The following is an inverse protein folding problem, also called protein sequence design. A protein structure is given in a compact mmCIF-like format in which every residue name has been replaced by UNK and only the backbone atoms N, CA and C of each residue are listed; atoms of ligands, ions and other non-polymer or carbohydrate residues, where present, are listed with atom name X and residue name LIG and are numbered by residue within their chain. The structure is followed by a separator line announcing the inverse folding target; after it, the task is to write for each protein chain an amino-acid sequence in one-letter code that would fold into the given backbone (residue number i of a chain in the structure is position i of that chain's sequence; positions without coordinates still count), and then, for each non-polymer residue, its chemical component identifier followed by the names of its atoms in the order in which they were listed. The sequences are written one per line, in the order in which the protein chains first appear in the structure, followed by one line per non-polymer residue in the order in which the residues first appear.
data_IF_342548661277
#
_entry.id   IF_342548661277
#
_cell.length_a   1.000
_cell.length_b   1.000
_cell.length_c   1.000
_cell.angle_alpha   90.00
_cell.angle_beta   90.00
_cell.angle_gamma   90.00
#
_symmetry.space_group_name_H-M   'P 1'
#
loop_
_entity.id
_entity.type
_entity.pdbx_description
1 polymer ?
#
# COMPACT_ATOMS: atom_id res chain seq x y z
N UNK A 1 -44.08 102.70 28.95
CA UNK A 1 -45.05 102.07 30.12
C UNK A 1 -43.54 101.03 29.99
N UNK A 2 -42.78 101.23 31.09
CA UNK A 2 -41.54 100.21 31.06
C UNK A 2 -41.51 99.22 32.51
N UNK A 3 -42.01 98.21 32.46
CA UNK A 3 -41.56 97.62 33.85
C UNK A 3 -40.25 96.87 33.96
N UNK A 4 -39.86 97.33 34.95
CA UNK A 4 -38.57 96.95 35.69
C UNK A 4 -38.17 95.36 35.73
N UNK A 5 -38.17 94.37 35.70
CA UNK A 5 -37.94 93.49 35.74
C UNK A 5 -36.94 93.69 37.18
N UNK A 6 -37.08 93.58 38.59
CA UNK A 6 -36.08 93.17 39.48
C UNK A 6 -35.48 91.85 39.82
N UNK A 7 -34.55 91.77 39.69
CA UNK A 7 -33.21 90.65 39.58
C UNK A 7 -33.64 89.88 40.83
N UNK A 8 -33.95 90.89 42.50
CA UNK A 8 -33.68 90.09 43.46
C UNK A 8 -34.72 88.68 43.81
N UNK A 9 -35.98 89.02 43.11
CA UNK A 9 -37.26 88.23 43.62
C UNK A 9 -36.84 86.57 43.00
N UNK A 10 -36.27 86.29 41.83
CA UNK A 10 -35.65 84.84 41.57
C UNK A 10 -34.53 84.19 42.00
N UNK A 11 -33.74 85.37 42.80
CA UNK A 11 -33.12 84.19 43.77
C UNK A 11 -33.71 83.52 45.05
N UNK A 12 -34.93 83.98 45.51
CA UNK A 12 -35.67 83.47 47.20
C UNK A 12 -36.19 82.38 46.53
N UNK A 13 -36.50 81.94 45.37
CA UNK A 13 -37.37 80.46 44.36
C UNK A 13 -36.85 79.28 44.49
N UNK A 14 -35.53 79.42 44.17
CA UNK A 14 -34.12 78.70 43.90
C UNK A 14 -33.22 78.11 45.21
N UNK A 15 -34.35 77.80 46.13
CA UNK A 15 -33.95 77.20 47.47
C UNK A 15 -32.61 76.16 47.12
N UNK A 16 -31.53 76.47 46.64
CA UNK A 16 -30.72 75.39 46.57
C UNK A 16 -30.49 74.28 47.60
N UNK A 17 -30.76 72.78 47.69
CA UNK A 17 -30.50 72.38 49.25
C UNK A 17 -28.85 71.91 48.85
N UNK A 18 -28.61 72.84 49.55
CA UNK A 18 -26.83 72.19 49.96
C UNK A 18 -26.83 71.29 50.86
N UNK A 19 -27.24 69.67 50.20
CA UNK A 19 -26.96 68.45 50.86
C UNK A 19 -25.57 67.79 50.32
N UNK A 20 -24.66 68.97 51.53
CA UNK A 20 -23.44 67.93 51.44
C UNK A 20 -23.49 66.95 52.44
N UNK A 21 -24.13 65.93 51.64
CA UNK A 21 -24.06 63.93 51.92
C UNK A 21 -22.30 63.85 51.96
N UNK A 22 -21.64 64.09 53.14
CA UNK A 22 -20.49 63.83 53.65
C UNK A 22 -20.82 62.30 53.88
N UNK A 23 -20.85 61.56 52.55
CA UNK A 23 -20.77 59.94 52.89
C UNK A 23 -19.48 59.54 53.19
N UNK A 24 -19.29 59.51 54.19
CA UNK A 24 -18.46 58.48 54.91
C UNK A 24 -18.18 56.93 54.47
N UNK A 25 -19.06 56.50 53.73
CA UNK A 25 -19.21 55.22 53.48
C UNK A 25 -19.39 55.05 52.37
N UNK A 26 -18.98 56.50 51.25
CA UNK A 26 -18.58 56.13 49.86
C UNK A 26 -17.05 55.64 49.55
N UNK A 27 -16.25 55.58 50.52
CA UNK A 27 -14.54 55.22 50.57
C UNK A 27 -14.84 54.32 50.61
N UNK A 28 -15.13 53.25 51.33
CA UNK A 28 -15.12 51.66 51.40
C UNK A 28 -15.67 51.17 50.50
N UNK A 29 -16.78 51.63 49.96
CA UNK A 29 -17.81 51.04 49.06
C UNK A 29 -17.04 51.04 48.00
N UNK A 30 -16.12 52.41 47.19
CA UNK A 30 -15.32 52.16 45.87
C UNK A 30 -14.37 51.65 46.40
N UNK A 31 -13.84 51.20 47.58
CA UNK A 31 -12.88 50.34 47.65
C UNK A 31 -13.27 48.83 47.42
N UNK A 32 -14.33 48.44 48.61
CA UNK A 32 -14.98 47.07 47.76
C UNK A 32 -15.73 47.08 46.53
N UNK A 33 -15.99 48.22 45.98
CA UNK A 33 -16.39 47.70 44.18
C UNK A 33 -14.88 47.54 43.12
N UNK A 34 -14.02 47.85 43.42
CA UNK A 34 -12.39 48.05 42.91
C UNK A 34 -12.05 46.80 43.14
N UNK A 35 -12.19 46.50 44.29
CA UNK A 35 -11.53 45.02 45.15
C UNK A 35 -12.08 43.92 44.26
N UNK A 36 -13.85 43.89 44.29
CA UNK A 36 -14.04 43.02 43.30
C UNK A 36 -14.06 43.34 41.94
N UNK A 37 -13.82 44.48 41.01
CA UNK A 37 -13.36 44.18 39.50
C UNK A 37 -12.09 43.66 39.48
N UNK A 38 -11.19 44.10 40.61
CA UNK A 38 -9.64 43.69 40.70
C UNK A 38 -9.80 42.72 40.95
N UNK A 39 -10.70 41.59 41.50
CA UNK A 39 -10.64 39.97 41.86
C UNK A 39 -11.47 38.94 40.56
N UNK A 40 -12.43 39.71 39.78
CA UNK A 40 -12.96 39.71 38.38
C UNK A 40 -11.95 39.54 37.37
N UNK A 41 -11.29 40.67 37.06
CA UNK A 41 -10.15 40.62 35.96
C UNK A 41 -9.07 39.36 36.54
N UNK A 42 -8.98 39.22 37.46
CA UNK A 42 -8.12 37.94 37.81
C UNK A 42 -8.84 37.10 37.52
N UNK A 43 -9.64 37.08 38.38
CA UNK A 43 -10.49 35.23 37.64
C UNK A 43 -10.54 35.42 36.25
N UNK A 44 -11.25 36.20 35.55
CA UNK A 44 -11.25 36.34 33.31
C UNK A 44 -10.29 36.18 33.62
N UNK A 45 -9.03 36.69 33.71
CA UNK A 45 -7.46 36.17 32.90
C UNK A 45 -7.00 35.35 33.31
N UNK A 46 -7.46 34.26 34.34
CA UNK A 46 -7.09 32.77 34.58
C UNK A 46 -8.03 31.77 34.17
N UNK A 47 -9.72 32.61 33.78
CA UNK A 47 -10.45 30.80 33.54
C UNK A 47 -10.53 30.96 31.62
N UNK A 48 -10.42 30.29 31.38
CA UNK A 48 -10.30 29.55 29.95
C UNK A 48 -11.34 29.29 29.62
N UNK A 49 -12.09 29.54 28.40
CA UNK A 49 -12.88 28.92 27.51
C UNK A 49 -12.33 28.74 26.03
N UNK A 50 -13.09 27.28 25.70
CA UNK A 50 -12.70 26.87 24.82
C UNK A 50 -13.46 27.38 23.50
N UNK A 51 -11.91 27.69 22.48
CA UNK A 51 -12.74 28.62 20.98
C UNK A 51 -13.22 27.37 20.15
N UNK A 52 -14.22 26.86 19.54
CA UNK A 52 -14.59 26.49 18.67
C UNK A 52 -14.41 26.95 17.24
N UNK A 53 -14.10 26.22 15.86
CA UNK A 53 -14.79 26.57 14.85
C UNK A 53 -15.36 25.91 14.65
N UNK A 54 -17.01 26.30 13.66
CA UNK A 54 -18.19 25.36 13.59
C UNK A 54 -18.15 25.89 12.39
N UNK A 55 -18.73 24.39 11.92
CA UNK A 55 -18.86 23.97 10.55
C UNK A 55 -20.23 23.21 10.47
N UNK A 56 -20.80 23.42 9.31
CA UNK A 56 -21.87 22.35 8.60
C UNK A 56 -21.15 20.80 7.73
N UNK A 57 -21.51 19.55 8.31
CA UNK A 57 -20.84 18.78 7.77
C UNK A 57 -21.87 18.14 7.18
N UNK A 58 -21.27 17.00 6.25
CA UNK A 58 -22.00 16.22 5.88
C UNK A 58 -21.47 14.88 5.29
N UNK A 59 -22.13 13.85 6.00
CA UNK A 59 -21.61 12.32 6.22
C UNK A 59 -21.36 11.67 4.74
N UNK A 60 -19.90 11.57 4.65
CA UNK A 60 -19.42 10.86 3.50
C UNK A 60 -18.99 9.66 3.69
N UNK A 61 -18.98 8.75 2.36
CA UNK A 61 -18.10 7.62 2.90
C UNK A 61 -16.60 7.66 2.84
N UNK A 62 -15.98 7.22 3.56
CA UNK A 62 -14.17 7.21 3.79
C UNK A 62 -13.70 6.79 2.72
N UNK A 63 -14.19 5.74 2.11
CA UNK A 63 -13.50 4.77 0.93
C UNK A 63 -14.38 5.34 -0.05
N UNK A 64 -13.87 6.01 -1.62
CA UNK A 64 -14.76 5.71 -2.61
C UNK A 64 -14.92 4.62 -3.09
N UNK A 65 -16.22 4.31 -3.94
CA UNK A 65 -16.90 2.89 -4.73
C UNK A 65 -15.24 2.40 -5.09
N UNK A 66 -15.06 1.35 -5.48
CA UNK A 66 -14.08 -0.09 -5.72
C UNK A 66 -14.60 -0.45 -6.80
N UNK A 67 -14.30 -0.44 -8.07
CA UNK A 67 -14.60 -0.77 -9.14
C UNK A 67 -13.42 -1.91 -9.44
N UNK A 68 -14.68 -3.17 -9.42
CA UNK A 68 -13.59 -4.42 -10.21
C UNK A 68 -13.93 -4.72 -11.38
N UNK A 69 -12.71 -4.31 -12.00
CA UNK A 69 -12.44 -4.76 -13.60
C UNK A 69 -11.32 -5.93 -13.83
N UNK A 70 -11.70 -6.84 -14.82
CA UNK A 70 -10.64 -7.66 -15.41
C UNK A 70 -9.57 -7.06 -16.49
N UNK A 71 -8.35 -7.54 -15.97
CA UNK A 71 -6.95 -6.95 -16.78
C UNK A 71 -7.17 -7.90 -17.81
N UNK A 72 -7.08 -9.23 -17.81
CA UNK A 72 -6.81 -9.79 -18.60
C UNK A 72 -7.86 -10.28 -19.60
N UNK A 73 -9.30 -10.20 -19.21
CA UNK A 73 -10.57 -10.44 -20.15
C UNK A 73 -11.03 -11.90 -20.26
N UNK A 74 -11.55 -12.26 -21.04
CA UNK A 74 -12.31 -13.50 -21.45
C UNK A 74 -13.27 -13.90 -21.20
N UNK A 75 -13.91 -15.08 -20.66
CA UNK A 75 -15.06 -15.52 -21.27
C UNK A 75 -15.68 -16.05 -19.52
N UNK A 76 -16.67 -15.35 -18.95
CA UNK A 76 -17.66 -15.50 -17.64
C UNK A 76 -17.54 -16.74 -17.60
N UNK A 77 -17.34 -17.26 -16.21
CA UNK A 77 -17.65 -18.77 -15.90
C UNK A 77 -18.83 -18.60 -15.18
N UNK A 78 -18.74 -17.80 -14.23
CA UNK A 78 -19.44 -17.62 -13.24
C UNK A 78 -19.53 -16.47 -12.38
N UNK A 79 -20.95 -16.00 -11.51
CA UNK A 79 -21.10 -14.90 -10.60
C UNK A 79 -21.26 -15.19 -9.56
N UNK A 80 -20.63 -15.46 -8.35
CA UNK A 80 -20.78 -15.80 -7.14
C UNK A 80 -21.60 -14.80 -6.34
N UNK A 81 -22.08 -13.58 -6.42
CA UNK A 81 -22.64 -12.82 -5.73
C UNK A 81 -23.62 -12.41 -6.00
N UNK A 82 -24.75 -11.37 -5.79
CA UNK A 82 -26.00 -10.59 -6.17
C UNK A 82 -25.93 -9.20 -5.86
N UNK A 83 -26.06 -8.14 -6.88
CA UNK A 83 -26.61 -6.92 -6.23
C UNK A 83 -27.18 -6.89 -5.07
N UNK A 84 -26.10 -5.78 -4.02
CA UNK A 84 -27.09 -5.66 -2.77
C UNK A 84 -26.63 -6.90 -1.88
N UNK A 85 -25.46 -7.92 -2.33
CA UNK A 85 -24.87 -8.81 -1.27
C UNK A 85 -23.92 -7.80 -0.59
N UNK A 86 -23.59 -8.33 0.80
CA UNK A 86 -22.38 -7.96 1.66
C UNK A 86 -21.41 -8.76 1.22
N UNK A 87 -20.18 -8.66 0.76
CA UNK A 87 -19.07 -9.33 0.76
C UNK A 87 -17.49 -8.97 1.68
N UNK A 88 -17.04 -9.75 2.08
CA UNK A 88 -15.63 -10.01 2.68
C UNK A 88 -14.99 -9.48 1.75
N UNK A 89 -13.30 -8.88 2.54
CA UNK A 89 -12.33 -9.00 1.83
C UNK A 89 -11.52 -9.77 1.40
N UNK A 90 -11.25 -10.53 0.15
CA UNK A 90 -10.90 -11.60 -0.58
C UNK A 90 -11.87 -12.52 -0.81
N UNK A 91 -12.79 -12.15 -0.35
CA UNK A 91 -14.33 -13.04 -0.62
C UNK A 91 -14.27 -13.39 -2.33
N UNK A 92 -14.17 -14.49 -3.05
CA UNK A 92 -14.41 -14.95 -5.06
C UNK A 92 -15.94 -13.76 -5.41
N UNK A 93 -15.63 -13.14 -5.95
CA UNK A 93 -16.99 -12.55 -6.75
C UNK A 93 -17.26 -13.19 -7.97
N UNK A 94 -16.21 -13.32 -8.88
CA UNK A 94 -16.59 -13.92 -10.23
C UNK A 94 -15.71 -14.97 -10.51
N UNK A 95 -15.76 -15.38 -11.44
CA UNK A 95 -14.88 -16.54 -12.24
C UNK A 95 -14.69 -16.39 -13.49
N UNK A 96 -13.74 -16.16 -14.47
CA UNK A 96 -13.11 -16.08 -15.64
C UNK A 96 -12.73 -17.94 -16.05
N UNK A 97 -13.45 -18.20 -17.38
CA UNK A 97 -12.73 -19.39 -17.62
C UNK A 97 -11.30 -19.40 -18.06
N UNK A 98 -10.29 -20.56 -16.61
CA UNK A 98 -9.33 -20.72 -16.47
C UNK A 98 -8.32 -21.31 -17.56
N UNK A 99 -9.07 -22.18 -18.08
CA UNK A 99 -8.58 -22.94 -18.99
C UNK A 99 -7.40 -22.74 -19.96
N UNK A 100 -7.66 -21.63 -20.58
CA UNK A 100 -6.39 -20.81 -21.68
C UNK A 100 -5.87 -20.48 -20.78
N UNK A 101 -5.78 -20.05 -19.57
CA UNK A 101 -4.46 -19.42 -18.52
C UNK A 101 -3.73 -19.95 -17.78
N UNK A 102 -4.40 -21.51 -17.69
CA UNK A 102 -3.77 -22.52 -16.89
C UNK A 102 -3.46 -23.74 -17.68
N UNK A 103 -3.27 -23.68 -18.51
CA UNK A 103 -2.77 -24.50 -20.13
C UNK A 103 -1.35 -23.86 -20.32
N UNK A 104 -1.29 -22.50 -20.24
CA UNK A 104 -0.14 -21.69 -20.50
C UNK A 104 0.46 -22.06 -19.65
N UNK A 105 -0.11 -21.38 -18.17
CA UNK A 105 0.79 -21.90 -17.20
C UNK A 105 1.40 -23.07 -17.03
N UNK A 106 0.47 -24.48 -17.06
CA UNK A 106 0.73 -25.80 -16.78
C UNK A 106 2.15 -26.24 -18.21
N UNK A 107 2.00 -25.41 -19.50
CA UNK A 107 3.00 -25.59 -20.41
C UNK A 107 4.72 -25.27 -19.90
N UNK A 108 4.59 -23.34 -19.19
CA UNK A 108 5.34 -23.11 -18.98
C UNK A 108 5.94 -24.16 -17.78
N UNK A 109 5.41 -24.53 -16.88
CA UNK A 109 6.03 -25.15 -16.09
C UNK A 109 6.61 -26.52 -16.29
N UNK A 110 5.83 -27.42 -17.05
CA UNK A 110 6.48 -28.41 -17.58
C UNK A 110 7.60 -28.23 -18.58
N UNK A 111 7.88 -27.54 -19.00
CA UNK A 111 9.32 -26.50 -19.79
C UNK A 111 10.20 -26.33 -18.85
N UNK A 112 9.90 -25.21 -17.66
CA UNK A 112 10.95 -25.48 -16.75
C UNK A 112 11.60 -26.61 -15.93
N UNK A 113 10.46 -27.83 -16.06
CA UNK A 113 10.97 -28.94 -15.42
C UNK A 113 11.86 -29.98 -15.89
N UNK A 114 11.42 -29.79 -17.40
CA UNK A 114 12.55 -29.99 -18.91
C UNK A 114 14.24 -29.69 -18.62
N UNK A 115 13.74 -28.44 -18.26
CA UNK A 115 15.01 -27.45 -18.05
C UNK A 115 15.66 -28.12 -16.75
N UNK A 116 15.24 -27.58 -16.14
CA UNK A 116 15.82 -28.17 -14.39
C UNK A 116 16.58 -29.78 -14.59
N UNK A 117 15.38 -30.82 -15.13
CA UNK A 117 16.11 -32.36 -15.53
C UNK A 117 17.55 -32.14 -16.24
N UNK A 118 17.40 -31.45 -17.51
CA UNK A 118 19.08 -31.50 -18.43
C UNK A 118 19.68 -30.46 -17.42
N UNK A 119 19.45 -29.41 -16.84
CA UNK A 119 20.42 -28.72 -15.76
C UNK A 119 21.52 -29.83 -14.84
N UNK A 120 20.17 -30.40 -13.92
CA UNK A 120 21.24 -31.65 -13.45
C UNK A 120 21.91 -32.51 -13.98
N UNK A 121 21.57 -32.69 -14.84
CA UNK A 121 22.49 -34.19 -15.63
C UNK A 121 23.57 -33.09 -16.23
N UNK A 122 23.66 -31.97 -16.36
CA UNK A 122 25.44 -31.13 -17.26
C UNK A 122 25.84 -30.94 -16.00
N UNK A 123 24.98 -30.52 -14.52
CA UNK A 123 26.01 -30.51 -13.47
C UNK A 123 26.28 -31.56 -12.76
N UNK A 124 25.87 -33.16 -12.67
CA UNK A 124 26.70 -34.41 -12.58
C UNK A 124 27.67 -34.54 -13.58
N UNK A 125 27.70 -34.20 -14.98
CA UNK A 125 28.77 -34.06 -16.22
C UNK A 125 29.24 -33.33 -15.70
N UNK A 126 29.47 -32.20 -15.49
CA UNK A 126 30.73 -31.10 -15.37
C UNK A 126 31.43 -31.70 -13.97
N UNK A 127 30.83 -31.41 -12.94
CA UNK A 127 31.63 -32.54 -11.70
C UNK A 127 31.71 -33.40 -11.41
N UNK A 128 31.98 -34.76 -12.82
CA UNK A 128 32.06 -36.10 -12.74
C UNK A 128 31.29 -36.78 -11.16
N UNK A 129 30.27 -36.78 -11.40
CA UNK A 129 29.59 -37.12 -10.29
C UNK A 129 29.15 -38.81 -10.71
N UNK A 130 28.99 -39.25 -9.62
CA UNK A 130 28.42 -41.26 -10.14
C UNK A 130 27.20 -41.03 -10.50
N UNK A 131 26.26 -40.33 -10.47
CA UNK A 131 24.92 -40.09 -10.86
C UNK A 131 24.70 -38.66 -10.56
N UNK A 132 23.47 -38.45 -11.26
CA UNK A 132 22.42 -37.17 -11.25
C UNK A 132 21.37 -36.81 -10.27
N UNK A 133 22.27 -36.00 -9.41
CA UNK A 133 21.05 -35.47 -8.29
C UNK A 133 20.35 -34.55 -8.44
N UNK A 134 18.92 -34.79 -8.85
CA UNK A 134 17.50 -34.39 -9.64
C UNK A 134 16.97 -33.30 -8.20
N UNK A 135 16.39 -32.14 -8.69
CA UNK A 135 15.47 -31.44 -7.97
C UNK A 135 14.67 -31.81 -7.69
N UNK A 136 14.29 -31.31 -6.28
CA UNK A 136 12.63 -32.40 -5.66
C UNK A 136 11.24 -31.99 -6.87
N UNK A 137 11.50 -31.03 -7.60
CA UNK A 137 10.36 -30.59 -8.88
C UNK A 137 10.53 -31.52 -9.70
N UNK A 138 11.44 -32.39 -10.10
CA UNK A 138 11.44 -32.51 -11.49
C UNK A 138 11.34 -34.34 -10.68
N UNK A 139 11.89 -35.01 -9.31
CA UNK A 139 12.19 -36.07 -8.87
C UNK A 139 10.86 -37.11 -9.47
N UNK A 140 9.94 -36.78 -9.16
CA UNK A 140 8.61 -37.19 -9.21
C UNK A 140 8.01 -38.03 -10.85
N UNK A 141 8.92 -37.35 -11.80
CA UNK A 141 8.67 -37.13 -12.90
C UNK A 141 9.40 -38.18 -13.44
N UNK A 142 9.09 -39.44 -13.54
CA UNK A 142 10.23 -40.88 -13.87
C UNK A 142 10.27 -40.98 -15.16
N UNK A 143 9.37 -40.04 -16.26
CA UNK A 143 9.65 -39.82 -17.53
C UNK A 143 10.93 -39.54 -18.22
N UNK A 144 10.87 -37.91 -17.15
CA UNK A 144 11.79 -37.16 -17.75
C UNK A 144 13.52 -37.80 -17.02
N UNK A 145 13.49 -37.92 -15.61
CA UNK A 145 14.35 -38.63 -15.48
C UNK A 145 15.08 -39.38 -15.69
N UNK A 146 14.44 -40.59 -16.56
CA UNK A 146 14.49 -41.67 -17.15
C UNK A 146 15.47 -41.39 -18.18
N UNK A 147 14.73 -40.54 -19.10
CA UNK A 147 15.82 -40.08 -20.41
C UNK A 147 17.07 -39.21 -19.82
N UNK A 148 16.94 -38.37 -18.95
CA UNK A 148 17.89 -37.82 -18.70
C UNK A 148 19.46 -38.62 -18.00
N UNK A 149 19.14 -39.84 -16.93
CA UNK A 149 19.76 -40.82 -16.74
C UNK A 149 20.22 -41.48 -17.84
N UNK A 150 19.64 -42.10 -18.86
CA UNK A 150 20.00 -42.88 -20.05
C UNK A 150 20.71 -42.06 -20.96
N UNK A 151 20.87 -40.54 -21.11
CA UNK A 151 21.71 -39.64 -21.74
C UNK A 151 22.73 -39.49 -21.07
N UNK A 152 22.62 -39.32 -19.93
CA UNK A 152 24.15 -39.35 -19.14
C UNK A 152 25.00 -40.53 -19.17
N UNK A 153 24.67 -41.50 -19.34
CA UNK A 153 25.21 -43.11 -18.76
C UNK A 153 25.49 -42.93 -20.48
N UNK A 154 24.78 -42.73 -21.80
CA UNK A 154 25.47 -42.67 -23.28
C UNK A 154 26.51 -42.07 -23.49
N UNK A 155 26.50 -40.68 -23.11
CA UNK A 155 27.52 -39.50 -23.07
C UNK A 155 29.05 -39.92 -22.41
N UNK A 156 29.43 -40.63 -20.75
CA UNK A 156 29.71 -41.21 -20.26
C UNK A 156 30.29 -41.76 -20.84
N UNK A 157 30.02 -43.27 -21.17
CA UNK A 157 30.15 -44.21 -21.74
C UNK A 157 30.96 -43.81 -23.22
N UNK A 158 30.48 -42.98 -24.36
CA UNK A 158 31.06 -42.47 -25.43
C UNK A 158 32.61 -42.27 -24.48
N UNK A 159 32.45 -41.10 -23.99
CA UNK A 159 34.20 -40.60 -22.96
C UNK A 159 34.62 -41.57 -23.22
N UNK A 160 34.24 -42.16 -21.92
CA UNK A 160 35.20 -43.23 -21.60
C UNK A 160 35.72 -44.73 -22.01
N UNK A 161 35.05 -44.69 -23.41
CA UNK A 161 35.77 -45.72 -24.05
C UNK A 161 36.85 -45.09 -24.93
N UNK A 162 36.31 -43.75 -25.56
CA UNK A 162 37.90 -42.99 -26.17
C UNK A 162 38.59 -42.57 -25.37
N UNK A 163 38.64 -42.83 -23.90
CA UNK A 163 39.77 -42.56 -22.92
C UNK A 163 40.35 -43.73 -22.79
N UNK A 164 39.80 -44.61 -22.60
CA UNK A 164 40.42 -46.19 -22.71
C UNK A 164 41.22 -46.49 -23.83
N UNK A 165 41.08 -46.14 -25.17
CA UNK A 165 41.48 -46.26 -26.17
C UNK A 165 42.58 -45.85 -26.56
N UNK A 166 42.87 -44.32 -26.34
CA UNK A 166 43.92 -43.81 -26.19
C UNK A 166 44.85 -43.94 -24.88
N UNK A 167 44.65 -44.70 -24.26
CA UNK A 167 45.44 -44.77 -22.84
C UNK A 167 45.80 -46.09 -23.12
N UNK A 168 45.18 -47.13 -24.05
CA UNK A 168 45.74 -48.73 -24.17
C UNK A 168 46.86 -48.48 -25.38
N UNK A 169 46.92 -47.10 -26.24
CA UNK A 169 47.95 -46.91 -27.18
C UNK A 169 49.15 -45.98 -26.31
N UNK A 170 48.91 -45.68 -25.14
CA UNK A 170 49.87 -44.85 -24.46
C UNK A 170 50.55 -46.06 -23.83
N UNK A 171 49.91 -46.88 -22.98
CA UNK A 171 50.39 -48.19 -22.59
C UNK A 171 51.09 -49.20 -23.50
N UNK A 172 50.33 -49.16 -24.75
CA UNK A 172 51.97 -50.02 -25.82
C UNK A 172 52.82 -49.25 -25.92
N UNK A 173 53.01 -47.85 -26.14
CA UNK A 173 53.88 -47.15 -26.70
C UNK A 173 55.12 -46.70 -25.59
N UNK A 174 54.36 -47.12 -24.23
CA UNK A 174 55.26 -47.19 -22.96
C UNK A 174 56.09 -48.06 -22.88
N UNK A 175 55.16 -49.17 -23.60
CA UNK A 175 56.17 -50.62 -23.07
C UNK A 175 56.68 -50.82 -24.71
N UNK A 176 56.94 -50.34 -25.77
CA UNK A 176 58.01 -50.17 -26.64
C UNK A 176 59.06 -49.64 -26.44
N UNK A 177 58.90 -48.47 -25.54
CA UNK A 177 59.73 -47.46 -25.07
C UNK A 177 60.74 -47.91 -23.91
N UNK A 178 59.95 -48.73 -23.25
CA UNK A 178 60.89 -49.80 -22.41
C UNK A 178 61.55 -51.22 -22.71
N UNK A 179 61.01 -51.51 -23.72
CA UNK A 179 62.47 -52.78 -24.27
C UNK A 179 63.59 -51.42 -25.05
N UNK A 180 63.11 -50.53 -25.60
CA UNK A 180 64.35 -49.50 -26.91
C UNK A 180 65.16 -48.81 -25.74
N UNK A 181 64.72 -48.28 -24.80
CA UNK A 181 65.54 -47.59 -23.72
C UNK A 181 66.87 -48.60 -23.23
N UNK A 182 66.62 -49.55 -22.42
CA UNK A 182 67.75 -50.65 -22.57
C UNK A 182 68.96 -50.66 -23.85
N UNK A 183 68.63 -51.09 -24.96
CA UNK A 183 69.27 -50.98 -26.11
C UNK A 183 70.13 -49.78 -26.75
N UNK A 184 69.40 -48.45 -26.72
CA UNK A 184 70.28 -47.58 -26.61
C UNK A 184 71.30 -47.02 -25.97
N UNK A 185 70.87 -47.34 -24.05
CA UNK A 185 72.14 -47.17 -23.15
C UNK A 185 73.30 -48.37 -24.25
N UNK A 186 72.71 -49.65 -24.96
CA UNK A 186 73.51 -50.38 -25.19
C UNK A 186 74.48 -49.83 -26.85
N UNK A 187 74.08 -48.59 -27.20
CA UNK A 187 74.34 -48.23 -28.41
C UNK A 187 74.07 -49.65 -29.81
N UNK A 188 72.40 -50.65 -29.02
CA UNK A 188 72.52 -51.14 -30.15
C UNK A 188 71.58 -50.84 -31.04
N UNK A 189 70.70 -49.32 -30.66
CA UNK A 189 70.01 -48.66 -31.86
C UNK A 189 70.05 -47.31 -31.17
N UNK A 190 69.55 -46.63 -32.46
CA UNK A 190 69.62 -45.01 -32.60
C UNK A 190 68.65 -44.31 -31.25
N UNK A 191 69.18 -43.17 -31.07
CA UNK A 191 69.02 -42.35 -29.70
C UNK A 191 67.37 -41.70 -30.10
N UNK A 192 67.15 -41.66 -32.04
CA UNK A 192 66.66 -40.71 -32.71
C UNK A 192 65.26 -41.70 -32.40
N UNK A 193 65.03 -42.72 -32.64
CA UNK A 193 64.10 -44.42 -32.08
C UNK A 193 63.39 -43.97 -30.92
N UNK A 194 63.79 -43.78 -29.93
CA UNK A 194 63.77 -43.35 -28.29
C UNK A 194 63.19 -42.12 -28.83
N UNK A 195 63.67 -40.96 -29.26
CA UNK A 195 62.99 -39.75 -29.08
C UNK A 195 61.61 -39.64 -29.92
N UNK A 196 61.62 -40.46 -30.86
CA UNK A 196 59.91 -40.43 -31.91
C UNK A 196 58.73 -41.01 -30.65
N UNK A 197 59.29 -42.39 -30.05
CA UNK A 197 58.15 -42.90 -28.95
C UNK A 197 58.24 -41.66 -28.21
N UNK A 198 58.41 -41.39 -27.46
CA UNK A 198 58.69 -39.88 -26.50
C UNK A 198 57.90 -38.60 -26.97
N UNK A 199 58.05 -38.70 -28.19
CA UNK A 199 56.83 -37.32 -28.85
C UNK A 199 55.66 -38.29 -28.71
N UNK A 200 55.42 -39.42 -29.69
CA UNK A 200 54.11 -40.25 -29.67
C UNK A 200 53.42 -40.54 -28.78
N UNK A 201 54.19 -40.79 -27.15
CA UNK A 201 53.60 -40.75 -26.30
C UNK A 201 52.77 -39.33 -25.68
N UNK A 202 53.65 -38.22 -26.00
CA UNK A 202 53.46 -36.61 -25.47
C UNK A 202 52.30 -36.45 -25.92
N UNK A 203 52.27 -36.64 -27.92
CA UNK A 203 50.95 -36.55 -28.96
C UNK A 203 49.75 -37.39 -28.30
N UNK A 204 50.04 -38.63 -27.50
CA UNK A 204 48.86 -39.42 -27.03
C UNK A 204 48.15 -38.73 -25.93
N UNK A 205 49.04 -38.49 -25.12
CA UNK A 205 48.92 -37.75 -23.69
C UNK A 205 47.97 -36.20 -24.12
N UNK A 206 47.92 -35.43 -24.98
CA UNK A 206 47.81 -34.25 -25.61
C UNK A 206 46.65 -34.79 -26.31
N UNK A 207 46.08 -35.76 -26.83
CA UNK A 207 45.05 -35.98 -27.32
C UNK A 207 44.00 -36.69 -26.54
N UNK A 208 44.54 -37.44 -25.04
CA UNK A 208 43.63 -37.78 -24.00
C UNK A 208 43.12 -36.68 -22.91
N UNK A 209 43.97 -35.77 -23.31
CA UNK A 209 43.47 -34.00 -22.53
C UNK A 209 42.69 -33.71 -23.18
N UNK A 210 42.74 -34.00 -24.32
CA UNK A 210 41.78 -32.87 -25.80
C UNK A 210 40.22 -33.63 -25.30
N UNK A 211 40.25 -35.02 -25.30
CA UNK A 211 38.98 -35.52 -24.81
C UNK A 211 38.38 -35.31 -24.06
N UNK A 212 39.29 -35.05 -23.05
CA UNK A 212 38.72 -34.17 -21.58
C UNK A 212 38.21 -32.95 -21.64
N UNK A 213 38.90 -32.18 -22.41
CA UNK A 213 38.91 -30.96 -21.96
C UNK A 213 37.38 -30.64 -22.86
N UNK A 214 37.26 -31.09 -24.14
CA UNK A 214 36.27 -30.99 -25.24
C UNK A 214 34.95 -31.23 -24.27
N UNK A 215 34.82 -32.49 -23.78
CA UNK A 215 33.85 -33.09 -22.86
C UNK A 215 33.52 -31.74 -22.00
N UNK A 216 34.00 -31.35 -21.06
CA UNK A 216 33.78 -30.78 -20.53
C UNK A 216 33.23 -28.67 -20.77
N UNK A 217 34.05 -28.80 -22.17
CA UNK A 217 34.12 -27.28 -22.78
C UNK A 217 32.62 -27.54 -23.05
N UNK A 218 31.78 -28.55 -23.41
CA UNK A 218 30.76 -28.81 -24.49
C UNK A 218 29.68 -28.75 -23.29
N UNK A 219 29.89 -29.39 -22.53
CA UNK A 219 28.92 -29.80 -21.00
C UNK A 219 28.86 -28.25 -20.28
N UNK A 220 29.86 -27.51 -20.04
CA UNK A 220 29.73 -25.94 -19.81
C UNK A 220 29.10 -24.67 -20.04
N UNK A 221 29.13 -24.77 -21.75
CA UNK A 221 28.60 -24.10 -22.72
C UNK A 221 26.90 -24.24 -22.66
N UNK A 222 26.60 -26.20 -22.59
CA UNK A 222 25.46 -26.33 -22.70
C UNK A 222 24.66 -26.05 -21.43
N UNK A 223 25.46 -26.63 -20.48
CA UNK A 223 24.71 -25.64 -18.90
C UNK A 223 24.46 -23.99 -18.71
N UNK A 224 25.20 -23.10 -19.25
CA UNK A 224 25.27 -21.96 -19.15
C UNK A 224 24.03 -21.53 -19.97
N UNK A 225 24.10 -21.91 -21.69
CA UNK A 225 22.51 -22.04 -22.27
C UNK A 225 21.12 -22.27 -21.79
N UNK A 226 21.47 -23.58 -20.85
CA UNK A 226 20.51 -24.04 -20.30
C UNK A 226 20.17 -23.43 -18.97
N UNK A 227 20.67 -22.70 -18.21
CA UNK A 227 20.58 -22.12 -16.85
C UNK A 227 19.68 -20.93 -17.62
N UNK A 228 20.67 -19.78 -19.19
CA UNK A 228 19.86 -18.51 -19.21
C UNK A 228 18.70 -19.04 -19.73
N UNK A 229 18.38 -19.32 -20.78
CA UNK A 229 16.78 -20.21 -20.64
C UNK A 229 16.19 -20.63 -19.83
N UNK A 230 16.35 -21.34 -18.82
CA UNK A 230 15.70 -21.79 -17.47
C UNK A 230 15.33 -20.34 -16.30
N UNK A 231 16.24 -19.25 -16.43
CA UNK A 231 16.20 -18.14 -16.09
C UNK A 231 15.27 -17.22 -16.37
N UNK A 232 15.06 -17.40 -18.21
CA UNK A 232 13.58 -16.70 -18.99
C UNK A 232 12.22 -17.22 -18.60
N UNK A 233 12.26 -18.41 -18.70
CA UNK A 233 11.13 -19.16 -18.67
C UNK A 233 10.73 -19.30 -17.34
N UNK A 234 11.42 -19.09 -15.74
CA UNK A 234 11.21 -18.72 -14.79
C UNK A 234 10.23 -17.29 -14.74
N UNK A 235 10.74 -16.30 -14.80
CA UNK A 235 9.78 -15.26 -15.02
C UNK A 235 8.78 -15.53 -16.09
N UNK A 236 8.61 -16.55 -16.88
CA UNK A 236 7.62 -16.41 -17.84
C UNK A 236 6.47 -16.94 -16.68
N UNK A 237 6.95 -18.04 -16.50
CA UNK A 237 5.99 -19.10 -15.08
C UNK A 237 5.56 -18.18 -14.37
N UNK A 238 5.96 -17.20 -13.71
CA UNK A 238 5.31 -16.54 -12.86
C UNK A 238 4.49 -15.41 -13.10
N UNK A 239 4.97 -14.89 -14.61
CA UNK A 239 3.82 -13.85 -15.49
C UNK A 239 2.58 -14.64 -15.86
N UNK A 240 2.92 -16.27 -16.10
CA UNK A 240 1.76 -17.17 -16.56
C UNK A 240 0.39 -17.45 -15.29
N UNK A 241 1.27 -17.38 -14.07
CA UNK A 241 0.66 -17.92 -12.88
C UNK A 241 -0.04 -17.04 -12.29
N UNK A 242 0.04 -15.19 -12.51
CA UNK A 242 -0.10 -14.06 -12.16
C UNK A 242 -1.24 -14.16 -13.02
N UNK A 243 -1.22 -14.47 -14.12
CA UNK A 243 -2.47 -14.20 -15.10
C UNK A 243 -3.83 -14.84 -14.90
N UNK A 244 -3.03 -16.46 -14.47
CA UNK A 244 -4.12 -17.48 -14.02
C UNK A 244 -4.91 -17.33 -12.56
N UNK A 245 -3.80 -16.77 -11.45
CA UNK A 245 -4.67 -16.16 -10.36
C UNK A 245 -5.56 -14.83 -10.47
N UNK A 246 -5.61 -13.99 -11.20
CA UNK A 246 -6.26 -13.02 -11.92
C UNK A 246 -7.39 -13.56 -12.52
N UNK A 247 -7.61 -15.16 -12.43
CA UNK A 247 -9.00 -15.03 -13.68
C UNK A 247 -10.17 -15.14 -12.52
N UNK A 248 -9.89 -15.25 -10.85
CA UNK A 248 -10.47 -15.10 -9.67
C UNK A 248 -10.94 -13.86 -9.25
N UNK A 249 -11.97 -13.16 -9.60
CA UNK A 249 -11.86 -11.99 -9.57
C UNK A 249 -12.66 -12.07 -7.81
N UNK A 250 -11.52 -11.10 -6.64
CA UNK A 250 -11.70 -11.00 -5.44
C UNK A 250 -11.97 -9.69 -4.93
N UNK A 251 -12.61 -9.69 -3.93
CA UNK A 251 -12.92 -8.22 -3.46
C UNK A 251 -11.79 -7.84 -2.45
N UNK A 252 -11.68 -6.48 -2.86
CA UNK A 252 -10.35 -6.23 -1.85
C UNK A 252 -10.21 -5.43 -1.02
N UNK A 253 -11.84 -5.24 -0.58
CA UNK A 253 -12.47 -4.53 0.60
C UNK A 253 -13.72 -5.27 0.94
N UNK A 254 -13.93 -5.30 2.34
CA UNK A 254 -15.24 -5.50 2.63
C UNK A 254 -16.80 -4.27 2.46
N UNK A 255 -17.95 -4.85 1.72
CA UNK A 255 -18.43 -3.51 1.51
C UNK A 255 -19.50 -4.60 0.52
N UNK A 256 -20.62 -3.75 -0.07
CA UNK A 256 -22.13 -4.22 -0.51
C UNK A 256 -21.84 -3.74 -1.98
N UNK A 257 -22.16 -5.15 -2.93
CA UNK A 257 -21.83 -4.82 -4.50
C UNK A 257 -23.18 -4.36 -4.97
N UNK A 258 -22.97 -3.35 -5.50
CA UNK A 258 -23.77 -2.16 -5.95
C UNK A 258 -24.34 -2.82 -7.62
N UNK A 259 -23.53 -2.53 -8.57
CA UNK A 259 -23.42 -2.65 -9.95
C UNK A 259 -23.11 -3.54 -10.36
N UNK A 260 -23.61 -5.00 -11.11
CA UNK A 260 -23.07 -5.89 -11.67
C UNK A 260 -23.26 -5.33 -13.21
N UNK A 261 -22.48 -5.07 -14.11
CA UNK A 261 -22.32 -4.47 -15.46
C UNK A 261 -22.69 -5.74 -16.54
N UNK A 262 -21.77 -6.98 -16.17
CA UNK A 262 -22.19 -8.28 -16.97
C UNK A 262 -22.60 -9.27 -16.30
N UNK A 263 -23.70 -9.80 -16.47
CA UNK A 263 -24.92 -11.09 -15.77
C UNK A 263 -25.02 -12.12 -16.56
N UNK A 264 -24.32 -12.44 -18.33
CA UNK A 264 -24.21 -13.55 -18.76
C UNK A 264 -23.31 -14.54 -18.68
N UNK A 265 -23.61 -15.73 -17.95
CA UNK A 265 -22.50 -16.62 -18.15
C UNK A 265 -22.49 -16.95 -19.73
N UNK A 266 -20.85 -17.28 -19.78
CA UNK A 266 -20.39 -16.93 -21.19
C UNK A 266 -20.54 -16.07 -21.96
N UNK A 267 -20.23 -15.28 -21.33
CA UNK A 267 -20.41 -13.17 -22.04
C UNK A 267 -18.71 -13.41 -22.35
N UNK A 268 -18.59 -12.57 -23.30
CA UNK A 268 -16.87 -12.18 -23.03
C UNK A 268 -16.94 -10.86 -22.66
N UNK A 269 -15.62 -10.89 -22.18
CA UNK A 269 -15.46 -9.86 -21.30
C UNK A 269 -14.24 -8.97 -21.43
N UNK A 270 -13.95 -7.85 -22.47
CA UNK A 270 -12.72 -7.44 -23.09
C UNK A 270 -11.61 -7.50 -21.70
N UNK A 271 -10.21 -6.97 -22.01
CA UNK A 271 -9.43 -6.81 -21.43
C UNK A 271 -9.52 -5.03 -20.22
N UNK A 272 -9.58 -4.88 -19.17
CA UNK A 272 -9.81 -3.74 -18.44
C UNK A 272 -11.20 -3.36 -18.85
N UNK A 273 -12.43 -4.28 -18.70
CA UNK A 273 -13.44 -4.18 -18.54
C UNK A 273 -14.14 -3.78 -17.29
N UNK A 274 -14.99 -3.54 -16.68
CA UNK A 274 -15.58 -3.38 -15.21
C UNK A 274 -17.24 -3.95 -15.20
N UNK A 275 -17.06 -5.20 -14.50
CA UNK A 275 -17.58 -5.76 -13.99
C UNK A 275 -18.75 -5.42 -12.95
N UNK A 276 -17.97 -5.09 -11.71
CA UNK A 276 -18.94 -4.78 -10.74
C UNK A 276 -18.18 -3.44 -9.90
N UNK A 277 -18.99 -3.16 -9.46
CA UNK A 277 -18.74 -1.77 -8.40
C UNK A 277 -19.10 -2.30 -6.75
N UNK A 278 -17.84 -1.91 -6.17
CA UNK A 278 -18.25 -2.27 -4.43
C UNK A 278 -18.37 -1.01 -3.63
N UNK A 279 -19.20 -0.60 -2.96
CA UNK A 279 -19.25 0.63 -2.33
C UNK A 279 -18.63 -0.65 -0.79
N UNK A 280 -17.61 -0.57 -0.52
CA UNK A 280 -17.27 0.03 0.84
C UNK A 280 -17.70 -0.06 2.21
N UNK A 281 -17.78 -1.18 2.98
CA UNK A 281 -18.55 -0.77 4.92
C UNK A 281 -17.67 -0.82 5.84
N UNK A 282 -16.95 0.45 5.99
CA UNK A 282 -16.21 0.72 6.77
C UNK A 282 -16.65 1.30 8.27
N UNK A 283 -16.37 0.90 9.08
CA UNK A 283 -16.51 1.52 10.33
C UNK A 283 -15.96 2.48 10.78
N UNK A 284 -15.82 3.36 9.79
CA UNK A 284 -14.98 4.36 10.30
C UNK A 284 -15.87 5.63 9.23
N UNK A 285 -16.35 6.95 9.88
CA UNK A 285 -17.23 7.55 8.97
C UNK A 285 -16.35 8.81 9.34
N UNK A 286 -16.52 9.69 7.95
CA UNK A 286 -16.14 10.46 7.22
C UNK A 286 -17.07 11.54 7.13
N UNK A 287 -17.06 13.40 7.73
CA UNK A 287 -17.47 14.36 7.56
C UNK A 287 -16.61 15.33 7.03
N UNK A 288 -17.80 15.67 5.89
CA UNK A 288 -17.08 17.15 5.13
C UNK A 288 -17.45 18.16 5.42
N UNK A 289 -16.76 18.75 6.22
CA UNK A 289 -17.45 20.18 6.99
C UNK A 289 -16.54 21.15 6.43
N UNK A 290 -17.64 22.07 6.09
CA UNK A 290 -17.26 23.35 5.32
C UNK A 290 -17.02 24.18 6.53
N UNK A 291 -15.43 25.07 6.60
CA UNK A 291 -15.46 25.88 7.33
C UNK A 291 -14.95 27.72 7.00
N UNK A 292 -15.41 28.20 7.42
CA UNK A 292 -15.17 29.28 6.65
C UNK A 292 -13.52 30.15 6.84
N UNK A 293 -13.23 30.57 5.83
CA UNK A 293 -12.32 31.28 5.75
C UNK A 293 -11.43 31.81 6.78
N UNK A 294 -12.04 32.93 7.74
CA UNK A 294 -11.18 33.42 8.78
C UNK A 294 -11.27 32.52 9.89
N UNK A 295 -11.57 31.21 9.53
CA UNK A 295 -11.79 30.18 11.20
C UNK A 295 -10.14 29.25 10.85
N UNK A 296 -10.13 29.01 9.61
CA UNK A 296 -9.17 27.41 8.96
C UNK A 296 -7.56 28.14 9.28
N UNK A 297 -7.00 29.28 9.46
CA UNK A 297 -6.27 29.61 10.24
C UNK A 297 -5.67 28.75 11.44
N UNK A 298 -6.59 28.67 12.36
CA UNK A 298 -6.66 28.13 13.52
C UNK A 298 -7.00 26.52 13.53
N UNK A 299 -7.08 26.14 12.83
CA UNK A 299 -7.12 24.50 11.94
C UNK A 299 -5.99 23.74 11.54
N UNK A 300 -6.07 22.63 12.25
CA UNK A 300 -4.82 22.04 11.78
C UNK A 300 -4.57 20.05 11.83
N UNK A 301 -4.31 19.22 11.39
CA UNK A 301 -4.59 18.10 11.36
C UNK A 301 -4.22 17.68 12.56
N UNK A 302 -5.39 16.91 13.58
CA UNK A 302 -4.74 15.67 14.42
C UNK A 302 -6.21 16.63 15.71
N UNK A 303 -6.17 17.72 15.59
CA UNK A 303 -7.22 18.56 15.87
C UNK A 303 -8.46 17.39 16.55
N UNK A 304 -9.20 17.73 17.73
CA UNK A 304 -10.05 17.16 18.45
C UNK A 304 -11.25 17.68 18.02
N UNK A 305 -12.78 17.26 17.14
CA UNK A 305 -13.89 17.63 16.95
C UNK A 305 -15.15 17.18 17.37
N UNK A 306 -16.10 17.85 17.43
CA UNK A 306 -17.28 17.53 18.44
C UNK A 306 -18.39 17.02 17.67
N UNK A 307 -18.82 16.16 17.20
CA UNK A 307 -19.81 15.96 15.89
C UNK A 307 -21.51 15.76 16.32
N UNK A 308 -22.28 16.64 15.89
CA UNK A 308 -23.45 16.85 16.12
C UNK A 308 -24.01 16.30 14.77
N UNK A 309 -25.14 15.08 14.74
CA UNK A 309 -25.89 14.58 13.85
C UNK A 309 -27.17 15.55 14.23
N UNK A 310 -27.46 15.86 12.61
CA UNK A 310 -29.01 16.84 12.87
C UNK A 310 -29.80 15.90 12.75
N UNK A 311 -30.00 14.29 12.58
CA UNK A 311 -30.93 13.85 12.68
C UNK A 311 -31.40 13.46 13.86
N UNK A 312 -30.73 13.40 14.86
CA UNK A 312 -30.81 13.10 16.16
C UNK A 312 -30.34 13.93 17.61
N UNK A 313 -31.40 14.25 18.30
CA UNK A 313 -31.19 15.49 19.14
C UNK A 313 -29.84 15.03 20.15
N UNK A 314 -28.94 16.11 19.69
CA UNK A 314 -27.58 15.72 20.50
C UNK A 314 -28.01 15.43 22.11
N UNK A 315 -28.97 16.48 22.61
CA UNK A 315 -29.08 16.67 24.33
C UNK A 315 -29.65 14.84 24.65
N UNK A 316 -30.10 14.07 23.92
CA UNK A 316 -30.61 12.46 24.73
C UNK A 316 -29.95 11.67 23.55
N UNK A 317 -29.35 11.87 22.87
CA UNK A 317 -28.75 10.73 22.17
C UNK A 317 -27.07 11.12 22.24
N UNK A 318 -26.56 12.58 22.71
CA UNK A 318 -25.05 12.58 22.59
C UNK A 318 -24.42 13.13 21.14
N UNK A 319 -22.78 12.83 21.71
CA UNK A 319 -22.22 13.65 20.02
C UNK A 319 -21.34 12.34 20.08
N UNK A 320 -20.47 12.67 19.32
CA UNK A 320 -19.80 11.78 18.42
C UNK A 320 -18.10 12.51 18.64
N UNK A 321 -17.21 11.98 18.99
CA UNK A 321 -15.48 12.48 19.19
C UNK A 321 -15.13 11.89 17.66
N UNK A 322 -14.47 13.00 16.97
CA UNK A 322 -13.37 13.06 15.91
C UNK A 322 -12.29 14.01 15.64
N UNK A 323 -11.76 13.57 14.89
CA UNK A 323 -10.79 14.35 14.92
C UNK A 323 -10.48 14.81 13.55
N UNK A 324 -9.72 15.94 12.81
CA UNK A 324 -9.46 16.48 11.96
C UNK A 324 -8.13 15.73 10.90
N UNK A 325 -8.78 15.19 9.81
CA UNK A 325 -8.10 14.11 9.26
C UNK A 325 -7.12 15.36 8.02
N UNK A 326 -7.80 15.94 7.66
CA UNK A 326 -7.03 16.60 6.60
C UNK A 326 -8.31 18.18 6.06
N UNK A 327 -7.56 19.18 5.63
CA UNK A 327 -7.45 20.49 5.32
C UNK A 327 -7.18 20.80 3.73
N UNK A 328 -8.43 21.43 3.24
CA UNK A 328 -8.62 21.39 1.55
C UNK A 328 -7.44 22.31 1.92
N UNK A 329 -6.41 22.36 0.32
CA UNK A 329 -5.46 23.51 -0.05
C UNK A 329 -5.88 24.88 -0.35
N UNK A 330 -6.84 24.71 -0.94
CA UNK A 330 -7.61 25.53 -1.83
C UNK A 330 -8.99 26.25 -1.08
N UNK A 331 -9.61 27.00 -1.39
CA UNK A 331 -11.20 27.33 -1.19
C UNK A 331 -11.80 26.56 -2.20
N UNK A 332 -13.21 26.09 -2.00
CA UNK A 332 -14.06 25.72 -2.69
C UNK A 332 -15.27 26.88 -2.64
N UNK A 333 -15.71 27.36 -3.81
CA UNK A 333 -16.98 28.61 -3.81
C UNK A 333 -18.05 27.28 -4.06
N UNK A 334 -19.41 28.11 -3.47
CA UNK A 334 -20.71 27.64 -3.52
C UNK A 334 -21.81 28.49 -3.87
N UNK A 335 -22.87 28.06 -4.77
CA UNK A 335 -23.69 29.32 -5.15
C UNK A 335 -24.63 28.96 -4.16
N UNK A 336 -25.24 30.05 -3.23
CA UNK A 336 -25.72 30.22 -2.39
C UNK A 336 -26.86 31.07 -2.60
N UNK A 337 -28.48 31.06 -2.14
CA UNK A 337 -29.48 32.17 -2.55
C UNK A 337 -29.18 33.57 -2.17
N UNK A 338 -27.78 33.29 -1.43
CA UNK A 338 -27.19 34.70 -0.43
C UNK A 338 -26.34 35.14 -1.75
N UNK A 339 -25.77 34.54 -2.70
CA UNK A 339 -24.23 34.59 -3.11
C UNK A 339 -23.51 33.40 -3.33
N UNK A 340 -22.18 33.86 -4.10
CA UNK A 340 -21.19 32.83 -3.89
C UNK A 340 -20.45 33.15 -2.37
N UNK A 341 -20.65 31.68 -1.83
CA UNK A 341 -19.83 31.63 -0.36
C UNK A 341 -18.52 30.69 -0.84
N UNK A 342 -17.35 31.34 -0.03
CA UNK A 342 -16.20 31.10 -0.51
C UNK A 342 -15.86 30.01 1.25
N UNK A 343 -15.60 28.72 1.43
CA UNK A 343 -15.47 27.38 1.91
C UNK A 343 -14.42 26.73 1.78
N UNK A 344 -13.50 26.45 3.18
CA UNK A 344 -12.61 25.39 3.24
C UNK A 344 -13.15 23.96 3.48
N UNK A 345 -12.94 23.09 3.00
CA UNK A 345 -13.70 21.58 3.14
C UNK A 345 -12.44 20.79 4.01
N UNK A 346 -12.95 20.59 5.17
CA UNK A 346 -12.27 19.94 6.30
C UNK A 346 -12.75 18.57 7.00
N UNK A 347 -12.00 17.25 6.54
CA UNK A 347 -12.55 15.93 6.52
C UNK A 347 -11.86 15.94 8.30
N UNK A 348 -13.27 15.31 8.45
CA UNK A 348 -13.55 15.11 10.24
C UNK A 348 -13.75 13.54 10.47
N UNK A 349 -12.66 12.57 10.62
CA UNK A 349 -12.42 11.23 11.09
C UNK A 349 -13.42 11.16 11.99
N UNK A 350 -14.67 9.86 12.67
CA UNK A 350 -14.83 9.31 13.81
C UNK A 350 -14.56 7.81 13.68
N UNK A 351 -14.05 7.74 14.95
CA UNK A 351 -13.81 6.06 14.59
C UNK A 351 -14.76 4.89 15.63
N UNK A 352 -16.24 6.45 15.50
CA UNK A 352 -17.31 5.10 15.71
C UNK A 352 -18.71 5.13 14.64
N UNK A 353 -19.02 4.59 14.06
CA UNK A 353 -20.03 4.65 12.87
C UNK A 353 -21.59 5.11 13.72
N UNK A 354 -22.03 4.44 14.46
CA UNK A 354 -23.01 4.71 15.57
C UNK A 354 -23.01 5.35 16.38
N UNK A 355 -24.41 6.04 16.90
CA UNK A 355 -24.78 6.55 18.36
C UNK A 355 -25.09 5.11 19.39
N UNK A 356 -24.79 5.19 20.66
CA UNK A 356 -24.96 4.07 21.41
C UNK A 356 -26.17 5.00 22.51
N UNK A 357 -27.12 4.06 22.63
CA UNK A 357 -28.00 5.07 23.89
C UNK A 357 -28.97 4.13 24.28
N UNK A 358 -28.90 4.06 25.82
CA UNK A 358 -29.63 2.86 26.53
C UNK A 358 -29.75 1.56 25.42
N UNK A 359 -28.69 0.88 25.14
CA UNK A 359 -28.51 -0.02 24.58
C UNK A 359 -29.33 -0.11 23.16
N UNK A 360 -29.40 0.63 22.59
CA UNK A 360 -29.52 0.87 21.39
C UNK A 360 -29.16 1.43 20.11
N UNK A 361 -28.29 0.94 19.56
CA UNK A 361 -27.15 1.38 18.24
C UNK A 361 -27.84 2.45 16.97
N UNK A 362 -27.97 3.73 16.93
CA UNK A 362 -28.34 4.32 15.98
C UNK A 362 -27.25 4.44 14.99
N UNK A 363 -27.59 3.60 13.76
CA UNK A 363 -26.73 3.77 12.57
C UNK A 363 -26.64 5.30 11.47
N UNK A 364 -25.70 5.76 11.44
CA UNK A 364 -25.16 7.35 10.97
C UNK A 364 -24.89 6.49 9.24
N UNK A 365 -25.81 7.11 8.82
CA UNK A 365 -25.91 6.41 6.92
C UNK A 365 -25.23 7.62 6.21
N UNK A 366 -24.08 7.43 5.14
CA UNK A 366 -23.82 8.43 3.99
C UNK A 366 -24.86 9.38 3.77
N UNK A 367 -24.68 10.60 3.62
CA UNK A 367 -25.86 11.67 3.30
C UNK A 367 -26.81 12.63 4.51
N UNK A 368 -26.36 11.68 5.53
CA UNK A 368 -26.96 12.83 6.83
C UNK A 368 -25.92 14.09 6.91
N UNK A 369 -26.51 15.12 7.59
CA UNK A 369 -26.41 16.14 7.63
C UNK A 369 -25.63 16.43 10.01
N UNK A 370 -24.31 16.87 9.22
CA UNK A 370 -24.23 17.13 11.00
C UNK A 370 -23.76 19.00 11.61
N UNK A 371 -23.20 19.11 12.02
CA UNK A 371 -22.42 19.98 12.87
C UNK A 371 -21.21 19.42 13.71
N UNK A 372 -20.02 20.27 13.40
CA UNK A 372 -18.69 19.72 13.47
C UNK A 372 -18.26 21.12 14.24
N UNK A 373 -18.06 21.17 15.65
CA UNK A 373 -17.19 21.63 16.15
C UNK A 373 -15.75 21.41 17.03
N UNK A 374 -14.73 22.28 15.90
CA UNK A 374 -13.42 21.85 16.06
C UNK A 374 -12.57 22.77 16.97
N UNK A 375 -12.19 22.14 18.04
CA UNK A 375 -11.27 22.81 19.15
C UNK A 375 -10.64 23.41 18.53
N UNK A 376 -10.03 24.90 18.60
CA UNK A 376 -9.04 25.16 18.11
C UNK A 376 -8.12 26.39 19.00
N UNK A 377 -8.23 26.05 20.41
CA UNK A 377 -7.77 26.54 21.37
C UNK A 377 -8.58 27.10 22.75
N UNK A 378 -8.00 27.41 23.76
CA UNK A 378 -8.07 27.87 24.96
C UNK A 378 -8.25 29.28 24.83
N UNK A 379 -8.78 30.12 25.21
CA UNK A 379 -8.85 31.56 25.22
C UNK A 379 -9.32 32.29 26.32
N UNK A 380 -8.60 32.83 27.50
CA UNK A 380 -9.07 33.60 28.74
C UNK A 380 -10.21 34.13 28.51
N UNK A 381 -11.61 34.71 29.47
CA UNK A 381 -12.77 35.44 29.40
C UNK A 381 -12.34 36.93 29.45
N UNK A 382 -11.13 37.05 29.87
CA UNK A 382 -10.55 38.37 29.75
C UNK A 382 -10.68 39.12 28.49
N UNK A 383 -9.66 37.86 27.34
CA UNK A 383 -9.64 38.09 26.09
C UNK A 383 -10.76 38.47 25.31
N UNK A 384 -12.11 37.34 25.54
CA UNK A 384 -13.30 37.43 25.18
C UNK A 384 -14.09 38.54 24.94
N UNK A 385 -13.97 39.66 26.00
CA UNK A 385 -14.54 40.43 26.59
C UNK A 385 -14.29 42.27 26.27
N UNK A 386 -12.53 41.82 26.45
CA UNK A 386 -11.98 43.12 25.69
C UNK A 386 -12.01 42.79 23.84
N UNK A 387 -12.54 41.92 23.16
CA UNK A 387 -12.62 41.53 21.87
C UNK A 387 -13.34 42.52 20.86
N UNK A 388 -14.24 43.10 21.78
CA UNK A 388 -14.80 44.09 20.65
C UNK A 388 -14.25 45.67 20.66
N UNK A 389 -13.28 45.73 21.62
CA UNK A 389 -12.58 47.23 22.13
C UNK A 389 -11.46 47.33 21.30
N UNK A 390 -10.66 45.92 21.17
CA UNK A 390 -9.66 46.06 20.23
C UNK A 390 -9.42 46.12 18.91
N UNK A 391 -10.64 45.75 18.38
CA UNK A 391 -11.11 45.91 16.99
C UNK A 391 -11.56 47.01 16.12
N UNK A 392 -11.86 48.50 17.21
CA UNK A 392 -11.71 49.84 16.97
C UNK A 392 -10.91 50.72 16.70
N UNK A 393 -9.39 49.78 17.59
CA UNK A 393 -7.78 50.59 17.07
C UNK A 393 -7.64 49.99 15.46
N UNK A 394 -8.28 49.46 14.68
CA UNK A 394 -7.44 49.04 13.25
C UNK A 394 -8.33 49.38 12.48
N UNK A 395 -9.06 50.51 12.22
CA UNK A 395 -9.21 51.83 10.74
C UNK A 395 -8.68 52.89 10.95
#
# INVERSE_FOLDING_TARGET
MSQRFDPELIKRELGAPDQRLESHWSRPLLWASLLVIALFVAWSSWAEVNEVARGEAKVVPSSRQQTIQSLEGGILDEIMVREGEIVEAGQLLAAIDETRFRSAYMESLSQAQALRATIGRLEAEVLDKASIEFPEEVRDNEALTATERELFTARRKKRDSALNAVSKEITAAQRQLAVIRPLVKRRAVGEMEMLKLDREIAELKGRQAEIRNTYLQDAYAELADKKSELATLEETTVQRRDQLDRTRLLSPVRGVVNNIAITTRGGVIPPGEEIMQITPLEDTLVFETRIRPQDVAFIAPGMPATIRISAYDYAVYGTLEGKVERISSDTLEEETPRGEESYYRVLVSSETAALEHDGETLPIKPGMVATVDIETGERSVLSYLLRPFTRLELR
#
